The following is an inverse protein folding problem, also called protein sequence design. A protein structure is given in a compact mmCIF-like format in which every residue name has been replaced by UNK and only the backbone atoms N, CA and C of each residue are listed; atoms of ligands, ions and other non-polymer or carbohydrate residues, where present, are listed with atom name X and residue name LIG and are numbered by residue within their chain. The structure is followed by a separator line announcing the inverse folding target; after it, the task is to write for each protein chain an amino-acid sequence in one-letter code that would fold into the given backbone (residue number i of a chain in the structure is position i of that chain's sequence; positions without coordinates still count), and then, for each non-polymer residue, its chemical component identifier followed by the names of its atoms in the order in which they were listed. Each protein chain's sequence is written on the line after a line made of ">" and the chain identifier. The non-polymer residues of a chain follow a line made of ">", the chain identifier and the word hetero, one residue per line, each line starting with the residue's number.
data_IF_686279062736
#
_entry.id   IF_686279062736
#
_cell.length_a   1.000
_cell.length_b   1.000
_cell.length_c   1.000
_cell.angle_alpha   90.00
_cell.angle_beta   90.00
_cell.angle_gamma   90.00
#
_symmetry.space_group_name_H-M   'P 1'
#
loop_
_entity.id
_entity.type
_entity.pdbx_description
1 polymer ?
#
# COMPACT_ATOMS: atom_id res chain seq x y z
N UNK A 1 -9.53 13.83 -10.01
CA UNK A 1 -8.38 12.52 -10.13
C UNK A 1 -9.25 11.48 -10.19
N UNK A 2 -9.14 11.05 -11.25
CA UNK A 2 -10.01 10.04 -11.51
C UNK A 2 -9.21 8.21 -11.06
N UNK A 3 -10.35 7.46 -10.80
CA UNK A 3 -10.13 6.12 -11.13
C UNK A 3 -9.90 5.64 -12.85
N UNK A 4 -8.65 4.88 -12.84
CA UNK A 4 -8.75 4.47 -14.20
C UNK A 4 -9.28 2.88 -13.45
N UNK A 5 -9.73 2.13 -14.69
CA UNK A 5 -10.28 0.70 -14.52
C UNK A 5 -9.21 -0.03 -14.87
N UNK A 6 -8.75 -1.01 -14.20
CA UNK A 6 -7.62 -1.90 -14.56
C UNK A 6 -8.36 -3.26 -14.23
N UNK A 7 -7.71 -4.70 -15.06
CA UNK A 7 -8.14 -6.03 -14.67
C UNK A 7 -6.45 -6.11 -13.95
N UNK A 8 -6.45 -6.53 -13.32
CA UNK A 8 -6.13 -7.48 -11.61
C UNK A 8 -6.31 -8.67 -11.32
N UNK A 9 -5.16 -9.27 -11.08
CA UNK A 9 -5.95 -10.88 -10.29
C UNK A 9 -5.36 -10.20 -8.80
N UNK A 10 -6.27 -10.95 -8.26
CA UNK A 10 -6.27 -10.64 -6.02
C UNK A 10 -6.28 -12.36 -6.05
N UNK A 11 -5.94 -13.02 -4.67
CA UNK A 11 -6.23 -13.40 -4.45
C UNK A 11 -7.62 -13.86 -3.34
N UNK A 12 -7.67 -14.96 -4.22
CA UNK A 12 -9.38 -15.01 -3.54
C UNK A 12 -9.34 -14.97 -1.21
N UNK A 13 -8.54 -15.37 -0.85
CA UNK A 13 -8.38 -14.95 0.32
C UNK A 13 -8.29 -13.50 0.62
N UNK A 14 -7.92 -12.52 -0.10
CA UNK A 14 -7.46 -11.19 0.26
C UNK A 14 -8.77 -10.93 -0.13
N UNK A 15 -9.44 -11.33 -1.31
CA UNK A 15 -10.67 -10.06 -1.77
C UNK A 15 -11.94 -10.78 -0.87
N UNK A 16 -11.51 -11.92 0.01
CA UNK A 16 -12.73 -11.94 0.97
C UNK A 16 -12.43 -11.46 2.23
N UNK A 17 -10.90 -10.94 3.04
CA UNK A 17 -10.82 -10.57 3.70
C UNK A 17 -11.33 -9.09 3.85
N UNK A 18 -10.50 -8.43 2.44
CA UNK A 18 -11.45 -6.76 2.31
C UNK A 18 -12.96 -7.21 2.11
N UNK A 19 -13.74 -7.49 1.59
CA UNK A 19 -14.76 -7.72 1.25
C UNK A 19 -15.50 -7.58 2.95
N UNK A 20 -15.19 -8.84 3.66
CA UNK A 20 -15.90 -8.51 5.15
C UNK A 20 -15.15 -7.81 6.08
N UNK A 21 -14.19 -6.83 5.92
CA UNK A 21 -14.21 -5.40 6.43
C UNK A 21 -14.29 -4.55 6.32
N UNK A 22 -15.07 -4.26 4.90
CA UNK A 22 -15.32 -3.36 4.04
C UNK A 22 -16.92 -2.91 5.05
N UNK A 23 -17.52 -3.63 5.34
CA UNK A 23 -18.53 -3.11 5.87
C UNK A 23 -19.47 -2.63 5.09
N UNK A 24 -20.17 -1.15 5.31
CA UNK A 24 -20.67 -0.27 4.42
C UNK A 24 -19.66 0.72 3.28
N UNK A 25 -18.54 0.29 3.42
CA UNK A 25 -17.54 1.03 2.58
C UNK A 25 -17.40 0.12 1.85
N UNK A 26 -17.54 0.50 0.05
CA UNK A 26 -16.84 -0.46 -0.67
C UNK A 26 -15.57 -1.06 -0.51
N UNK A 27 -15.39 -2.58 -0.64
CA UNK A 27 -14.05 -3.33 -0.72
C UNK A 27 -12.91 -2.20 -1.49
N UNK A 28 -13.50 -2.41 -2.99
CA UNK A 28 -12.50 -1.34 -3.63
C UNK A 28 -11.78 -0.24 -2.72
N UNK A 29 -12.45 0.59 -2.34
CA UNK A 29 -12.09 1.65 -1.84
C UNK A 29 -11.22 1.29 -0.24
N UNK A 30 -11.68 0.30 0.26
CA UNK A 30 -9.99 -0.17 1.58
C UNK A 30 -8.97 -1.27 0.57
N UNK A 31 -9.02 -1.72 -0.37
CA UNK A 31 -7.80 -1.90 -0.82
C UNK A 31 -7.04 -0.76 -1.47
N UNK A 32 -7.74 0.34 -2.12
CA UNK A 32 -7.03 1.70 -2.87
C UNK A 32 -6.60 2.27 -1.78
N UNK A 33 -7.19 2.23 -0.38
CA UNK A 33 -6.48 3.22 1.07
C UNK A 33 -5.26 2.33 1.28
N UNK A 34 -5.12 0.59 1.49
CA UNK A 34 -4.38 0.22 1.63
C UNK A 34 -2.81 0.05 1.02
N UNK A 35 -3.32 -0.03 -0.54
CA UNK A 35 -1.88 -0.02 -1.36
C UNK A 35 -1.48 1.83 -1.38
N UNK A 36 -2.54 3.19 -1.23
CA UNK A 36 -2.29 4.21 -1.10
C UNK A 36 -0.91 4.18 0.45
N UNK A 37 -1.14 3.49 1.24
CA UNK A 37 -0.65 3.29 2.66
C UNK A 37 0.81 2.72 2.60
N UNK A 38 1.17 1.69 1.69
CA UNK A 38 2.04 0.76 0.98
C UNK A 38 3.07 1.92 0.50
N UNK A 39 2.70 2.32 -0.08
CA UNK A 39 2.97 3.36 -1.27
C UNK A 39 4.00 4.28 -0.15
N UNK A 40 2.71 4.77 0.09
CA UNK A 40 3.57 5.88 1.45
C UNK A 40 5.18 5.47 2.40
N UNK A 41 4.51 4.14 3.36
CA UNK A 41 5.25 3.50 4.06
C UNK A 41 6.95 2.97 3.26
N UNK A 42 6.64 2.41 1.71
CA UNK A 42 8.07 2.05 1.36
C UNK A 42 8.79 3.17 1.02
N UNK A 43 8.31 4.20 0.76
CA UNK A 43 8.68 6.19 0.41
C UNK A 43 9.68 5.98 1.82
N UNK A 44 9.03 5.70 2.91
CA UNK A 44 9.95 6.20 4.23
C UNK A 44 10.54 5.86 4.93
N UNK A 45 10.65 3.83 4.62
CA UNK A 45 11.69 3.00 4.38
C UNK A 45 12.70 3.20 3.86
N UNK A 46 12.62 3.72 2.64
CA UNK A 46 13.53 4.14 1.39
C UNK A 46 14.65 5.34 1.98
N UNK A 47 13.22 6.54 1.88
CA UNK A 47 14.04 7.37 3.34
C UNK A 47 15.46 7.15 3.59
N UNK A 48 14.85 6.90 5.20
CA UNK A 48 15.37 5.93 6.16
C UNK A 48 16.90 4.89 5.98
N UNK A 49 16.98 4.38 4.85
CA UNK A 49 17.95 3.21 4.28
C UNK A 49 18.65 4.50 3.63
N UNK A 50 18.59 5.39 3.13
CA UNK A 50 19.35 6.83 2.52
C UNK A 50 20.20 7.41 4.08
N UNK A 51 19.55 7.97 4.82
CA UNK A 51 19.95 8.53 5.75
C UNK A 51 21.09 7.45 6.72
N UNK A 52 20.84 5.84 7.33
CA UNK A 52 21.42 5.12 7.65
C UNK A 52 22.89 4.76 6.82
N UNK A 53 22.76 4.64 5.38
CA UNK A 53 23.67 4.50 4.24
C UNK A 53 24.74 6.02 4.36
N UNK A 54 24.14 7.42 4.67
CA UNK A 54 25.21 8.39 4.96
C UNK A 54 25.72 8.32 6.37
N UNK A 55 24.89 8.22 7.68
CA UNK A 55 26.15 8.27 8.21
C UNK A 55 26.75 6.81 8.59
N UNK A 56 26.87 5.61 7.93
CA UNK A 56 27.61 4.77 8.10
C UNK A 56 28.75 5.02 7.21
N UNK A 57 29.00 5.92 6.17
CA UNK A 57 29.86 5.94 5.59
C UNK A 57 30.36 7.59 5.80
N UNK A 58 30.00 8.37 6.93
CA UNK A 58 30.71 9.49 6.86
C UNK A 58 31.62 9.17 8.56
N UNK A 59 31.67 8.01 8.64
CA UNK A 59 31.86 7.53 10.35
C UNK A 59 33.65 6.93 9.42
#
# INVERSE_FOLDING_TARGET
>A
MGKTRITINLDDAVLQAYKARAGGRGYQTLINETLRRGLAADAVKEALREVIREELHSA
#
